data_IF_243550056745
#
_entry.id   IF_243550056745
#
_cell.length_a   1.000
_cell.length_b   1.000
_cell.length_c   1.000
_cell.angle_alpha   90.00
_cell.angle_beta   90.00
_cell.angle_gamma   90.00
#
_symmetry.space_group_name_H-M   'P 1'
#
loop_
_entity.id
_entity.type
_entity.pdbx_description
1 polymer ?
#
# COMPACT_ATOMS: atom_id res chain seq x y z
N UNK A 1 34.72 7.99 0.74
CA UNK A 1 35.25 9.49 0.30
C UNK A 1 33.83 9.83 0.12
N UNK A 2 33.46 10.76 1.12
CA UNK A 2 32.29 11.44 1.71
C UNK A 2 32.65 13.03 0.43
N UNK A 3 31.23 13.34 -0.36
CA UNK A 3 31.54 14.44 -1.03
C UNK A 3 32.03 15.30 -0.20
N UNK A 4 32.74 16.26 -0.65
CA UNK A 4 33.21 17.71 -0.46
C UNK A 4 32.10 18.47 0.57
N UNK A 5 30.88 18.46 -0.03
CA UNK A 5 29.60 19.21 0.32
C UNK A 5 29.02 18.29 2.18
N UNK A 6 29.49 17.33 2.36
CA UNK A 6 29.37 17.12 3.79
C UNK A 6 29.93 17.14 4.64
N UNK A 7 31.01 17.48 4.49
CA UNK A 7 32.40 17.37 5.37
C UNK A 7 31.82 18.56 6.76
N UNK A 8 31.15 19.76 5.86
CA UNK A 8 30.55 21.10 7.10
C UNK A 8 29.58 20.46 8.28
N UNK A 9 28.64 19.37 7.38
CA UNK A 9 27.06 19.15 7.83
C UNK A 9 27.39 17.94 9.37
N UNK A 10 28.23 16.83 8.38
CA UNK A 10 29.44 15.88 9.55
C UNK A 10 29.68 16.81 10.63
N UNK A 11 30.32 17.55 10.75
CA UNK A 11 31.59 18.46 11.74
C UNK A 11 30.36 18.68 12.73
N UNK A 12 29.50 19.49 12.51
CA UNK A 12 28.23 19.77 13.24
C UNK A 12 27.56 18.88 13.57
N UNK A 13 27.44 17.48 13.34
CA UNK A 13 26.93 16.71 14.08
C UNK A 13 27.73 15.70 15.38
N UNK A 14 28.88 15.97 14.91
CA UNK A 14 30.26 15.44 15.81
C UNK A 14 30.70 16.63 17.13
N UNK A 15 30.19 17.72 16.59
CA UNK A 15 30.78 19.00 17.35
C UNK A 15 30.41 18.72 18.97
N UNK A 16 29.05 18.46 19.54
CA UNK A 16 28.69 18.28 21.01
C UNK A 16 29.30 17.00 21.46
N UNK A 17 29.82 16.37 20.94
CA UNK A 17 30.13 15.31 21.42
C UNK A 17 31.90 14.88 21.40
N UNK A 18 32.43 15.75 20.89
CA UNK A 18 34.49 16.10 20.64
C UNK A 18 34.69 15.70 22.23
N UNK A 19 34.11 16.73 23.09
CA UNK A 19 34.61 16.77 24.35
C UNK A 19 34.43 15.73 25.19
N UNK A 20 33.55 15.19 25.25
CA UNK A 20 33.43 14.46 25.97
C UNK A 20 33.66 12.78 25.67
N UNK A 21 34.36 12.45 24.60
CA UNK A 21 35.16 11.73 23.86
C UNK A 21 36.51 11.48 23.83
N UNK A 22 36.80 13.35 23.69
CA UNK A 22 38.18 13.33 24.17
C UNK A 22 38.92 13.26 25.50
N UNK A 23 38.22 13.28 26.71
CA UNK A 23 38.22 13.05 28.25
C UNK A 23 37.95 11.45 28.04
N UNK A 24 36.96 10.88 27.78
CA UNK A 24 36.84 9.47 27.76
C UNK A 24 37.86 7.70 27.22
N UNK A 25 38.01 8.99 26.17
CA UNK A 25 38.92 7.75 25.08
C UNK A 25 40.51 8.30 24.47
N UNK A 26 41.60 7.53 24.42
CA UNK A 26 42.82 7.64 24.14
C UNK A 26 42.69 8.36 22.69
N UNK A 27 42.10 7.60 22.13
CA UNK A 27 42.30 7.92 20.46
C UNK A 27 40.56 8.35 19.74
N UNK A 28 40.25 9.45 20.51
CA UNK A 28 38.88 9.93 20.03
C UNK A 28 38.67 10.21 17.95
N UNK A 29 39.25 10.40 17.62
CA UNK A 29 39.46 10.35 16.28
C UNK A 29 39.15 9.04 15.47
N UNK A 30 40.05 8.38 15.54
CA UNK A 30 39.93 7.16 15.40
C UNK A 30 38.54 6.27 15.31
N UNK A 31 37.32 6.25 16.88
CA UNK A 31 36.20 6.31 17.13
C UNK A 31 35.76 6.72 16.60
N UNK A 32 36.04 8.23 16.32
CA UNK A 32 34.88 8.79 15.31
C UNK A 32 34.79 8.41 13.61
N UNK A 33 35.92 8.50 13.22
CA UNK A 33 35.90 7.90 11.96
C UNK A 33 35.21 6.82 11.78
N UNK A 34 35.34 5.36 12.94
CA UNK A 34 34.67 4.45 12.45
C UNK A 34 33.25 4.27 12.96
N UNK A 35 33.05 5.04 13.64
CA UNK A 35 31.40 5.70 14.06
C UNK A 35 31.15 6.17 12.40
N UNK A 36 31.55 6.79 12.05
CA UNK A 36 30.97 7.16 10.65
C UNK A 36 31.19 6.85 9.62
N UNK A 37 32.09 5.67 9.70
CA UNK A 37 32.20 4.67 8.16
C UNK A 37 31.02 3.73 8.75
N UNK A 38 30.27 3.38 9.94
CA UNK A 38 29.35 2.46 10.22
C UNK A 38 27.99 3.53 10.20
N UNK A 39 27.39 4.39 10.67
CA UNK A 39 26.48 5.19 10.35
C UNK A 39 26.60 5.89 9.11
N UNK A 40 27.32 5.95 7.97
CA UNK A 40 26.95 6.60 7.26
C UNK A 40 27.26 8.51 7.05
N UNK A 41 27.58 8.77 8.19
CA UNK A 41 27.20 9.96 8.56
C UNK A 41 26.14 10.04 8.93
N UNK A 42 24.69 9.08 9.03
CA UNK A 42 23.66 9.72 9.38
C UNK A 42 23.31 10.36 10.78
N UNK A 43 22.66 11.50 10.88
CA UNK A 43 23.08 11.81 12.22
C UNK A 43 22.39 11.15 13.54
N UNK A 44 20.94 11.06 13.15
CA UNK A 44 20.27 10.34 14.28
C UNK A 44 21.25 8.66 14.57
N UNK A 45 21.75 8.14 13.68
CA UNK A 45 22.64 6.93 14.07
C UNK A 45 23.76 7.27 14.82
N UNK A 46 24.38 8.28 14.16
CA UNK A 46 25.46 9.10 15.04
C UNK A 46 25.66 9.46 15.73
N UNK A 47 24.18 10.35 16.26
CA UNK A 47 24.08 10.60 17.57
C UNK A 47 24.06 9.59 18.65
N UNK A 48 23.00 8.53 17.98
CA UNK A 48 23.16 7.31 18.95
C UNK A 48 24.19 6.46 19.36
N UNK A 49 24.69 6.36 18.52
CA UNK A 49 26.83 5.72 18.88
C UNK A 49 27.28 6.13 19.24
N UNK A 50 27.46 7.37 19.31
CA UNK A 50 28.40 8.54 20.23
C UNK A 50 27.86 8.14 21.40
N UNK A 51 26.60 8.44 21.74
CA UNK A 51 26.09 7.89 23.23
C UNK A 51 26.04 6.55 24.08
N UNK A 52 26.44 5.70 22.79
CA UNK A 52 26.56 4.09 23.24
C UNK A 52 27.96 3.81 23.61
N UNK A 53 28.89 4.64 22.90
CA UNK A 53 30.47 4.91 23.16
C UNK A 53 30.11 5.57 24.88
N UNK A 54 29.54 6.61 25.38
CA UNK A 54 30.12 7.65 25.90
C UNK A 54 29.59 6.66 27.89
N UNK A 55 28.39 5.66 27.40
CA UNK A 55 27.77 4.93 28.52
C UNK A 55 28.22 3.81 28.59
N UNK A 56 29.73 3.43 28.00
CA UNK A 56 30.45 2.34 28.05
C UNK A 56 31.31 2.45 28.95
N UNK A 57 31.78 1.96 29.61
CA UNK A 57 32.32 2.00 31.11
C UNK A 57 33.90 1.82 31.21
N UNK A 58 33.80 0.48 30.37
CA UNK A 58 35.20 0.36 30.13
C UNK A 58 36.73 0.55 29.04
N UNK A 59 37.86 0.52 29.77
CA UNK A 59 38.30 1.44 28.65
C UNK A 59 38.49 0.61 27.57
N UNK A 60 38.66 0.98 26.51
CA UNK A 60 39.12 0.55 25.22
C UNK A 60 40.13 0.42 24.87
N UNK A 61 40.88 -0.56 24.40
CA UNK A 61 42.45 -1.02 24.57
C UNK A 61 42.87 -0.01 22.96
N UNK A 62 43.98 0.52 22.78
CA UNK A 62 44.55 0.96 21.84
C UNK A 62 44.76 -0.16 20.57
N UNK A 63 44.57 0.22 19.64
CA UNK A 63 44.60 -0.43 18.74
C UNK A 63 43.14 -1.38 18.36
N UNK A 64 42.23 -1.87 19.46
CA UNK A 64 40.97 -2.33 19.01
C UNK A 64 39.78 -1.74 18.84
N UNK A 65 39.76 -0.25 19.22
CA UNK A 65 39.20 0.79 18.87
C UNK A 65 37.96 0.23 17.80
N UNK A 66 38.28 0.00 16.39
CA UNK A 66 37.44 -0.70 15.62
C UNK A 66 36.68 -1.78 16.15
N UNK A 67 37.31 -2.77 16.19
CA UNK A 67 36.71 -3.84 16.67
C UNK A 67 35.56 -3.72 18.30
N UNK A 68 35.64 -3.12 18.90
CA UNK A 68 35.05 -2.60 20.07
C UNK A 68 33.77 -1.57 19.63
N UNK A 69 34.09 -1.09 18.49
CA UNK A 69 33.26 0.05 17.65
C UNK A 69 31.64 -1.09 16.95
N UNK A 70 32.43 -2.03 16.52
CA UNK A 70 31.96 -3.25 15.88
C UNK A 70 31.47 -4.02 16.69
N UNK A 71 31.57 -4.38 17.82
CA UNK A 71 30.56 -5.03 19.06
C UNK A 71 29.91 -4.33 19.67
N UNK A 72 30.02 -2.99 19.99
CA UNK A 72 28.85 -2.15 20.46
C UNK A 72 27.61 -1.72 19.40
N UNK A 73 27.99 -1.66 18.17
CA UNK A 73 27.18 -1.66 16.90
C UNK A 73 26.47 -3.19 16.70
N UNK A 74 26.71 -4.15 16.68
CA UNK A 74 26.24 -5.57 17.27
C UNK A 74 24.81 -5.69 17.62
N UNK A 75 25.87 -5.15 19.59
CA UNK A 75 24.59 -5.25 20.28
C UNK A 75 23.87 -4.25 20.25
N UNK A 76 23.74 -3.12 20.18
CA UNK A 76 22.92 -1.79 20.70
C UNK A 76 22.57 -1.81 18.81
N UNK A 77 22.73 -2.63 17.60
CA UNK A 77 21.78 -1.65 17.11
C UNK A 77 21.35 -2.95 15.81
N UNK A 78 21.91 -3.99 15.39
CA UNK A 78 21.74 -5.00 14.51
C UNK A 78 20.96 -6.07 15.70
N UNK A 79 21.25 -7.02 16.38
CA UNK A 79 20.85 -7.97 17.33
C UNK A 79 19.52 -7.40 18.10
N UNK A 80 18.55 -8.21 17.49
CA UNK A 80 17.18 -7.67 18.07
C UNK A 80 16.75 -6.48 18.14
N UNK A 81 16.96 -5.88 16.59
CA UNK A 81 17.11 -4.10 16.27
C UNK A 81 16.05 -4.13 16.25
N UNK A 82 14.84 -4.87 16.55
CA UNK A 82 13.52 -4.29 16.45
C UNK A 82 12.99 -3.60 18.15
N UNK A 83 13.81 -3.68 19.02
CA UNK A 83 13.71 -3.32 20.92
C UNK A 83 15.46 -2.65 20.82
N UNK A 84 15.89 -2.24 20.34
CA UNK A 84 17.19 -1.51 20.44
C UNK A 84 17.47 0.54 20.27
N UNK A 85 18.19 0.83 20.17
CA UNK A 85 18.65 2.06 20.41
C UNK A 85 18.39 2.91 18.78
N UNK A 86 17.97 1.90 17.88
CA UNK A 86 17.46 2.55 16.45
C UNK A 86 16.18 2.50 16.41
N UNK A 87 15.96 1.05 17.17
CA UNK A 87 14.32 0.88 16.35
C UNK A 87 13.03 1.22 16.26
N UNK A 88 12.65 2.79 16.54
CA UNK A 88 11.72 3.05 15.50
C UNK A 88 12.45 3.51 13.91
N UNK A 89 13.37 3.63 13.73
CA UNK A 89 14.04 4.22 12.32
C UNK A 89 14.08 3.25 11.48
N UNK A 90 14.71 1.99 12.02
CA UNK A 90 14.80 1.15 11.64
C UNK A 90 13.49 0.31 11.10
N UNK A 91 12.34 0.19 12.25
CA UNK A 91 11.35 -0.59 11.50
C UNK A 91 10.54 0.43 10.38
N UNK A 92 10.71 1.32 10.54
CA UNK A 92 10.25 2.48 9.52
C UNK A 92 10.73 2.41 8.13
N UNK A 93 12.26 1.73 8.47
CA UNK A 93 13.30 1.16 6.71
C UNK A 93 12.54 0.04 6.77
N UNK A 94 12.44 -1.17 7.18
CA UNK A 94 11.78 -2.30 7.12
C UNK A 94 10.68 -1.71 6.38
N UNK A 95 9.46 -1.39 7.16
CA UNK A 95 7.85 -1.22 6.72
C UNK A 95 7.92 -0.57 4.97
N UNK A 96 9.06 0.36 4.70
CA UNK A 96 9.08 0.79 3.29
C UNK A 96 9.99 -0.24 2.51
N UNK A 97 10.46 -0.76 2.66
CA UNK A 97 10.83 -2.02 2.01
C UNK A 97 11.01 -3.36 2.24
N UNK A 98 9.23 -3.64 2.68
CA UNK A 98 8.61 -4.31 2.46
C UNK A 98 7.31 -4.78 1.05
N UNK A 99 7.55 -3.84 0.77
CA UNK A 99 7.06 -3.39 -1.08
C UNK A 99 7.58 -4.58 -1.71
N UNK A 100 7.12 -5.56 -2.98
CA UNK A 100 7.75 -6.32 -3.08
C UNK A 100 8.97 -5.77 -4.25
N UNK A 101 8.32 -4.50 -4.79
CA UNK A 101 9.61 -3.61 -6.18
C UNK A 101 10.63 -3.24 -5.14
N UNK A 102 10.44 -2.51 -3.72
CA UNK A 102 11.34 -2.17 -3.12
C UNK A 102 12.46 -2.85 -3.04
N UNK A 103 12.03 -4.22 -2.00
CA UNK A 103 12.29 -5.36 -1.63
C UNK A 103 13.72 -6.09 -3.11
N UNK A 104 13.08 -6.16 -4.28
CA UNK A 104 14.09 -6.69 -5.32
C UNK A 104 14.70 -5.71 -5.48
N UNK A 105 14.50 -4.42 -5.55
CA UNK A 105 15.37 -3.38 -6.10
C UNK A 105 16.82 -3.21 -5.11
N UNK A 106 16.00 -3.29 -3.99
CA UNK A 106 17.13 -3.30 -2.08
C UNK A 106 17.98 -4.94 -2.46
N UNK A 107 17.19 -6.11 -3.11
CA UNK A 107 18.33 -7.13 -3.15
C UNK A 107 19.46 -7.09 -3.88
N UNK A 108 19.12 -6.29 -5.72
CA UNK A 108 20.36 -6.41 -6.59
C UNK A 108 21.19 -5.16 -6.13
N UNK A 109 20.99 -3.92 -5.12
CA UNK A 109 21.85 -3.31 -4.55
C UNK A 109 22.74 -3.75 -3.52
N UNK A 110 22.29 -4.71 -2.65
CA UNK A 110 23.20 -5.80 -1.72
C UNK A 110 23.74 -6.24 -2.65
N UNK A 111 24.02 -6.65 -3.97
CA UNK A 111 24.53 -7.83 -4.77
C UNK A 111 25.42 -6.96 -5.70
N UNK A 112 25.58 -5.49 -5.56
CA UNK A 112 26.19 -4.92 -6.09
C UNK A 112 25.99 -4.83 -7.72
N UNK A 113 24.52 -5.46 -8.05
CA UNK A 113 24.33 -5.52 -9.75
C UNK A 113 23.59 -4.09 -10.06
N UNK A 114 23.77 -2.71 -9.31
CA UNK A 114 22.59 -1.85 -9.98
C UNK A 114 23.34 0.01 -9.92
N UNK A 115 23.49 -0.06 -11.09
CA UNK A 115 23.71 1.38 -11.76
C UNK A 115 22.19 2.03 -11.96
N UNK A 116 23.11 3.57 -11.90
CA UNK A 116 21.75 4.25 -11.76
C UNK A 116 21.17 4.63 -12.81
N UNK A 117 19.72 4.32 -13.22
CA UNK A 117 19.20 4.80 -14.15
C UNK A 117 17.88 5.91 -13.92
N UNK A 118 17.96 6.27 -13.14
CA UNK A 118 16.89 7.97 -12.72
C UNK A 118 15.40 7.00 -12.96
N UNK A 119 15.09 6.16 -12.75
CA UNK A 119 13.90 5.06 -12.55
C UNK A 119 12.97 6.35 -11.23
N UNK A 120 12.03 6.19 -11.43
CA UNK A 120 11.45 6.53 -9.94
C UNK A 120 11.97 5.83 -8.34
N UNK A 121 11.58 4.69 -8.80
CA UNK A 121 12.01 3.59 -7.49
C UNK A 121 13.05 3.76 -7.20
N UNK A 122 14.63 4.09 -7.89
CA UNK A 122 15.36 4.34 -7.39
C UNK A 122 15.74 5.84 -6.80
N UNK A 123 14.91 7.20 -7.55
CA UNK A 123 14.50 8.20 -6.74
C UNK A 123 14.17 8.47 -5.84
N UNK A 124 13.06 7.19 -5.29
CA UNK A 124 12.09 7.35 -4.08
C UNK A 124 13.62 6.51 -3.22
N UNK A 125 13.82 5.36 -3.23
CA UNK A 125 14.86 4.80 -2.28
C UNK A 125 16.06 5.69 -1.99
N UNK A 126 16.65 6.57 -2.92
CA UNK A 126 17.59 7.27 -2.80
C UNK A 126 17.11 8.56 -1.89
N UNK A 127 16.06 8.85 -2.18
CA UNK A 127 15.14 9.75 -0.88
C UNK A 127 15.05 9.34 0.17
N UNK A 128 14.78 8.38 0.76
CA UNK A 128 14.59 7.89 1.64
C UNK A 128 15.66 7.50 2.55
N UNK A 129 17.04 7.68 2.13
CA UNK A 129 18.30 7.55 2.65
C UNK A 129 18.21 6.45 2.71
N UNK A 130 18.31 5.47 2.38
CA UNK A 130 18.82 3.84 2.39
C UNK A 130 19.54 3.88 1.55
N UNK A 131 19.92 4.32 0.55
CA UNK A 131 20.94 3.73 -0.38
C UNK A 131 21.12 5.25 -0.98
N UNK A 132 22.60 5.37 -1.29
CA UNK A 132 23.01 6.72 -1.93
C UNK A 132 23.88 6.13 -3.54
N UNK A 133 23.97 7.41 -4.31
CA UNK A 133 24.41 6.85 -5.54
C UNK A 133 25.69 7.23 -5.69
N UNK A 134 26.65 6.17 -5.27
CA UNK A 134 28.39 6.30 -5.62
C UNK A 134 29.18 6.46 -6.98
N UNK A 135 29.23 7.06 -7.32
CA UNK A 135 29.94 7.19 -8.65
C UNK A 135 29.14 6.53 -10.01
N UNK A 136 27.40 6.83 -9.77
CA UNK A 136 26.65 6.04 -10.92
C UNK A 136 26.27 5.14 -10.16
N UNK A 137 26.57 4.38 -9.24
CA UNK A 137 26.08 3.06 -8.96
C UNK A 137 25.42 2.86 -7.66
N UNK A 138 24.41 2.53 -7.44
CA UNK A 138 23.62 2.32 -6.02
C UNK A 138 24.05 1.66 -5.10
N UNK A 139 24.59 2.05 -3.80
CA UNK A 139 24.88 1.19 -2.28
C UNK A 139 23.80 1.30 -1.17
N UNK A 140 23.71 0.69 -0.81
CA UNK A 140 23.63 1.18 0.71
C UNK A 140 24.20 1.88 1.41
N UNK A 141 23.63 3.32 1.93
CA UNK A 141 24.08 3.95 2.59
C UNK A 141 25.02 3.98 3.91
N UNK A 142 24.59 3.27 4.54
CA UNK A 142 25.71 2.80 5.63
C UNK A 142 25.41 1.11 6.22
N UNK A 143 26.79 0.96 6.82
CA UNK A 143 26.73 -0.69 7.52
C UNK A 143 25.73 -1.07 8.17
N UNK A 144 25.06 -0.04 9.31
CA UNK A 144 23.94 -0.99 10.15
C UNK A 144 22.79 -1.00 8.87
N UNK A 145 22.62 -0.38 8.06
CA UNK A 145 21.24 -0.96 7.42
C UNK A 145 21.85 -2.22 6.70
N UNK A 146 23.24 -2.53 6.15
CA UNK A 146 23.56 -3.41 5.23
C UNK A 146 23.36 -4.78 6.26
N UNK A 147 23.83 -4.58 7.24
CA UNK A 147 23.84 -5.66 8.58
C UNK A 147 22.56 -5.99 9.35
N UNK A 148 21.79 -5.41 9.05
CA UNK A 148 20.18 -5.41 9.79
C UNK A 148 19.46 -6.00 8.63
N UNK A 149 19.42 -5.49 7.11
CA UNK A 149 18.76 -5.71 5.68
C UNK A 149 19.59 -6.51 4.99
N UNK A 150 20.43 -7.23 5.52
CA UNK A 150 21.03 -8.34 4.87
C UNK A 150 20.15 -8.97 4.19
N UNK A 151 20.82 -9.80 2.78
CA UNK A 151 20.62 -10.80 1.89
C UNK A 151 19.99 -11.53 2.68
N UNK A 152 19.88 -12.27 3.66
CA UNK A 152 19.00 -13.07 4.49
C UNK A 152 17.87 -12.55 4.98
N UNK A 153 17.86 -11.39 5.40
CA UNK A 153 16.45 -10.39 5.62
C UNK A 153 15.78 -10.72 4.84
N UNK A 154 16.20 -10.03 3.15
CA UNK A 154 15.61 -9.69 2.31
C UNK A 154 15.16 -11.53 1.53
N UNK A 155 15.97 -12.47 1.79
CA UNK A 155 15.14 -13.95 1.24
C UNK A 155 14.20 -14.07 2.01
N UNK A 156 13.97 -13.84 3.55
CA UNK A 156 12.76 -14.59 4.70
C UNK A 156 11.94 -13.83 4.01
N UNK A 157 11.88 -12.43 3.79
CA UNK A 157 10.59 -10.99 3.48
C UNK A 157 10.35 -11.73 1.98
N UNK A 158 10.85 -12.16 1.00
CA UNK A 158 10.58 -12.37 -0.18
C UNK A 158 10.01 -13.79 -0.10
N UNK A 159 10.14 -14.41 0.95
CA UNK A 159 9.79 -16.14 0.97
C UNK A 159 8.28 -15.51 0.90
N UNK A 160 8.23 -15.24 1.89
CA UNK A 160 7.06 -14.83 3.33
C UNK A 160 5.90 -14.43 2.19
N UNK A 161 6.14 -13.14 1.07
CA UNK A 161 5.36 -12.27 -0.12
C UNK A 161 4.65 -13.68 -0.91
N UNK A 162 6.16 -14.18 -1.21
CA UNK A 162 4.99 -15.11 -2.32
C UNK A 162 4.91 -15.93 -1.65
N UNK A 163 4.96 -16.83 -0.34
CA UNK A 163 3.60 -17.96 0.44
C UNK A 163 2.55 -17.32 0.73
N UNK A 164 2.30 -16.07 0.74
CA UNK A 164 0.94 -15.11 1.25
C UNK A 164 0.05 -15.12 -0.06
N UNK A 165 1.02 -15.00 -1.42
CA UNK A 165 0.09 -14.73 -2.73
C UNK A 165 -0.65 -16.34 -2.62
N UNK A 166 0.59 -17.58 -2.20
CA UNK A 166 0.05 -19.17 -3.05
C UNK A 166 -1.55 -19.19 -1.92
N UNK A 167 -1.15 -18.76 -0.83
CA UNK A 167 -2.05 -18.77 -0.02
C UNK A 167 -3.65 -18.29 -0.06
N UNK A 168 -3.33 -17.14 -0.18
CA UNK A 168 -4.60 -16.30 -0.94
C UNK A 168 -5.06 -17.09 -1.98
N UNK A 169 -4.17 -17.06 -3.63
CA UNK A 169 -4.45 -17.78 -4.76
C UNK A 169 -5.39 -19.48 -4.51
N UNK A 170 -5.07 -19.99 -3.57
CA UNK A 170 -5.62 -20.96 -2.82
C UNK A 170 -6.72 -21.05 -2.20
N UNK A 171 -6.85 -20.00 -1.71
CA UNK A 171 -8.52 -19.60 -1.23
C UNK A 171 -9.42 -18.83 -2.42
N UNK A 172 -8.90 -18.64 -3.14
CA UNK A 172 -9.71 -17.92 -4.39
C UNK A 172 -10.01 -18.91 -5.22
N UNK A 173 -9.27 -20.08 -5.50
CA UNK A 173 -9.23 -20.78 -6.36
C UNK A 173 -10.09 -21.98 -6.08
N UNK A 174 -10.82 -22.02 -4.52
CA UNK A 174 -12.08 -23.08 -4.40
C UNK A 174 -13.34 -22.40 -5.03
N UNK A 175 -13.25 -21.42 -5.21
CA UNK A 175 -14.47 -20.18 -5.94
C UNK A 175 -13.97 -19.44 -6.94
N UNK A 176 -13.18 -19.21 -8.01
CA UNK A 176 -12.76 -18.71 -8.95
C UNK A 176 -12.30 -19.31 -10.24
N UNK A 177 -12.15 -19.18 -11.32
CA UNK A 177 -11.68 -19.56 -12.28
C UNK A 177 -10.61 -19.45 -12.63
N UNK A 178 -9.92 -20.51 -13.39
CA UNK A 178 -8.51 -20.12 -13.26
C UNK A 178 -8.16 -18.55 -14.45
N UNK A 179 -8.74 -17.94 -14.89
CA UNK A 179 -8.57 -17.12 -15.58
C UNK A 179 -8.46 -15.31 -15.02
N UNK A 180 -9.62 -15.79 -13.25
CA UNK A 180 -9.18 -14.43 -12.68
C UNK A 180 -8.31 -14.75 -11.56
N UNK A 181 -7.39 -16.34 -11.05
CA UNK A 181 -6.31 -16.12 -10.62
C UNK A 181 -4.94 -15.65 -11.45
N UNK A 182 -5.19 -15.61 -13.01
CA UNK A 182 -3.95 -15.53 -14.00
C UNK A 182 -4.16 -13.73 -13.74
N UNK A 183 -5.16 -13.02 -13.85
CA UNK A 183 -5.27 -11.47 -13.70
C UNK A 183 -4.78 -11.36 -12.29
N UNK A 184 -5.54 -11.78 -11.58
CA UNK A 184 -5.24 -11.57 -10.19
C UNK A 184 -3.79 -11.44 -9.13
N UNK A 185 -2.97 -12.81 -9.68
CA UNK A 185 -1.98 -13.10 -9.37
C UNK A 185 -0.56 -13.26 -10.51
N UNK A 186 -0.43 -12.51 -11.27
CA UNK A 186 0.27 -12.75 -12.87
C UNK A 186 1.41 -13.38 -12.78
N UNK A 187 2.12 -13.41 -11.71
CA UNK A 187 3.76 -14.20 -11.58
C UNK A 187 3.50 -15.41 -10.70
N UNK A 188 2.42 -16.20 -10.46
CA UNK A 188 2.29 -17.25 -10.03
C UNK A 188 2.62 -18.78 -11.10
N UNK A 189 3.14 -18.99 -10.96
CA UNK A 189 3.36 -20.54 -11.21
C UNK A 189 2.43 -21.19 -11.13
N UNK A 190 1.47 -21.39 -12.29
CA UNK A 190 0.01 -22.06 -12.26
C UNK A 190 0.72 -23.72 -12.94
N UNK A 191 0.79 -24.40 -11.49
CA UNK A 191 0.92 -25.72 -11.75
C UNK A 191 -1.14 -26.43 -11.56
N UNK A 192 -1.29 -27.24 -12.18
CA UNK A 192 -2.31 -27.76 -12.15
C UNK A 192 -2.45 -28.69 -11.01
N UNK A 193 -3.41 -28.38 -10.42
CA UNK A 193 -3.70 -29.10 -9.14
C UNK A 193 -4.17 -31.19 -9.52
N UNK A 194 -3.82 -31.62 -9.58
CA UNK A 194 -4.60 -33.09 -9.81
C UNK A 194 -4.97 -33.36 -8.59
N UNK A 195 -6.01 -33.55 -8.34
CA UNK A 195 -6.97 -33.80 -7.18
C UNK A 195 -6.73 -35.24 -6.63
N UNK A 196 -6.48 -35.49 -5.73
CA UNK A 196 -6.73 -36.89 -4.33
C UNK A 196 -5.24 -37.66 -4.25
N UNK A 197 -4.63 -37.59 -3.29
CA UNK A 197 -4.15 -38.61 -2.38
C UNK A 197 -4.10 -38.12 -1.12
N UNK A 198 -5.11 -38.96 -0.36
CA UNK A 198 -5.36 -39.67 0.84
C UNK A 198 -4.56 -39.87 1.50
N UNK A 199 -4.24 -39.50 2.75
CA UNK A 199 -3.32 -40.19 3.88
C UNK A 199 -4.13 -40.01 5.35
N UNK A 200 -4.22 -41.14 5.29
CA UNK A 200 -5.11 -41.75 6.83
C UNK A 200 -4.13 -41.86 7.54
N UNK A 201 -4.29 -41.27 9.01
CA UNK A 201 -3.59 -41.53 9.78
C UNK A 201 -3.14 -42.96 10.72
N UNK A 202 -1.97 -43.43 10.95
CA UNK A 202 -2.02 -44.75 11.62
C UNK A 202 -1.78 -44.30 13.02
N UNK A 203 -2.40 -45.16 13.97
CA UNK A 203 -1.76 -45.88 15.31
C UNK A 203 -2.72 -46.34 16.23
N UNK A 204 -2.54 -47.23 17.36
CA UNK A 204 -3.27 -48.91 16.80
C UNK A 204 -3.81 -49.69 18.29
N UNK A 205 -4.44 -50.57 18.29
CA UNK A 205 -4.91 -51.68 19.18
C UNK A 205 -5.85 -51.47 20.35
N UNK A 206 -6.69 -51.94 21.18
CA UNK A 206 -6.81 -53.29 21.17
C UNK A 206 -8.45 -54.03 21.50
N UNK A 207 -9.16 -55.21 21.60
CA UNK A 207 -10.33 -55.64 20.82
C UNK A 207 -11.47 -55.87 21.82
N UNK A 208 -12.50 -56.29 20.95
CA UNK A 208 -12.90 -57.48 21.06
C UNK A 208 -14.82 -57.75 21.02
N UNK A 209 -15.20 -58.60 20.87
CA UNK A 209 -16.81 -59.15 20.82
C UNK A 209 -17.46 -58.88 19.49
N UNK A 210 -17.91 -59.46 18.87
CA UNK A 210 -19.35 -60.12 18.01
C UNK A 210 -20.62 -59.38 17.99
N UNK A 211 -21.40 -59.58 17.27
CA UNK A 211 -21.93 -60.71 16.13
C UNK A 211 -22.75 -60.02 15.33
N UNK A 212 -23.26 -60.95 14.18
CA UNK A 212 -24.52 -60.55 13.26
C UNK A 212 -25.06 -59.93 12.52
N UNK A 213 -24.84 -60.47 11.29
CA UNK A 213 -25.32 -60.13 9.77
C UNK A 213 -27.22 -59.94 10.01
N UNK A 214 -27.89 -59.84 8.99
CA UNK A 214 -28.14 -59.74 7.79
C UNK A 214 -29.35 -58.87 7.20
N UNK A 215 -29.76 -58.72 5.70
CA UNK A 215 -30.88 -58.43 5.36
C UNK A 215 -31.64 -57.48 5.72
N UNK A 216 -32.62 -56.88 4.65
CA UNK A 216 -32.83 -57.01 3.12
C UNK A 216 -33.82 -56.00 2.75
N UNK A 217 -33.73 -56.04 0.83
CA UNK A 217 -34.28 -55.68 -0.08
C UNK A 217 -35.75 -54.59 1.08
N UNK A 218 -36.22 -53.51 0.09
CA UNK A 218 -37.09 -53.67 -1.22
C UNK A 218 -37.32 -52.19 -1.57
N UNK A 219 -37.09 -52.57 -3.25
CA UNK A 219 -37.77 -51.14 -3.92
C UNK A 219 -39.58 -51.32 -4.13
N UNK A 220 -39.64 -50.08 -4.70
CA UNK A 220 -41.35 -49.98 -5.38
C UNK A 220 -42.17 -48.44 -5.27
N UNK A 221 -42.30 -47.71 -6.17
CA UNK A 221 -43.04 -46.44 -5.96
C UNK A 221 -44.15 -46.02 -6.22
N UNK A 222 -45.19 -45.00 -5.86
CA UNK A 222 -46.38 -44.32 -7.43
C UNK A 222 -47.03 -43.51 -6.81
N UNK A 223 -46.76 -42.33 -6.84
CA UNK A 223 -47.92 -41.75 -7.56
C UNK A 223 -48.95 -40.33 -6.23
N UNK A 224 -49.15 -39.13 -7.29
CA UNK A 224 -50.09 -37.98 -6.29
C UNK A 224 -51.65 -37.83 -6.13
N UNK A 225 -52.18 -37.11 -5.47
CA UNK A 225 -53.52 -36.95 -5.61
C UNK A 225 -53.76 -35.48 -5.22
N UNK A 226 -54.60 -34.55 -5.84
CA UNK A 226 -55.44 -33.84 -6.25
C UNK A 226 -56.75 -33.17 -5.04
N UNK A 227 -56.85 -32.01 -4.56
CA UNK A 227 -57.95 -31.84 -4.16
C UNK A 227 -58.78 -30.31 -5.08
N UNK A 228 -59.95 -29.90 -5.16
CA UNK A 228 -60.98 -29.15 -5.86
C UNK A 228 -61.96 -28.42 -5.21
N UNK A 229 -62.22 -27.26 -5.67
CA UNK A 229 -63.56 -26.64 -5.46
C UNK A 229 -63.42 -25.30 -5.14
N UNK A 230 -64.01 -24.34 -6.30
CA UNK A 230 -65.54 -23.94 -6.94
C UNK A 230 -66.02 -23.40 -6.02
N UNK A 231 -66.77 -22.10 -6.74
CA UNK A 231 -68.42 -21.66 -6.69
C UNK A 231 -67.88 -20.11 -7.33
N UNK A 232 -68.90 -19.86 -8.46
CA UNK A 232 -69.52 -18.63 -8.75
C UNK A 232 -70.63 -18.44 -8.61
N UNK A 233 -71.42 -17.25 -8.64
CA UNK A 233 -72.56 -17.48 -9.64
C UNK A 233 -73.09 -15.84 -10.07
N UNK A 234 -73.04 -15.72 -11.79
CA UNK A 234 -74.42 -15.11 -12.52
C UNK A 234 -74.31 -13.85 -12.50
N UNK A 235 -74.68 -13.66 -13.99
CA UNK A 235 -74.84 -12.03 -14.81
C UNK A 235 -76.33 -11.70 -14.46
N UNK A 236 -76.62 -10.26 -14.86
CA UNK A 236 -77.99 -9.76 -15.80
C UNK A 236 -77.38 -8.40 -16.14
N UNK A 237 -78.33 -8.39 -16.97
CA UNK A 237 -77.83 -7.32 -18.87
C UNK A 237 -78.89 -6.33 -18.50
N UNK A 238 -79.03 -5.23 -19.57
CA UNK A 238 -79.69 -4.25 -19.83
C UNK A 238 -79.74 -2.64 -19.85
N UNK A 239 -79.61 -1.82 -20.12
CA UNK A 239 -79.22 -1.45 -21.13
C UNK A 239 -78.74 0.20 -20.93
N UNK A 240 -77.93 0.89 -22.23
CA UNK A 240 -77.46 1.98 -21.78
C UNK A 240 -78.44 3.25 -22.34
N UNK A 241 -78.60 4.62 -21.68
CA UNK A 241 -78.01 5.38 -22.85
C UNK A 241 -77.08 6.56 -22.01
N UNK A 242 -76.42 7.64 -23.18
CA UNK A 242 -76.06 8.84 -22.95
C UNK A 242 -74.55 8.86 -22.08
N UNK A 243 -73.27 8.67 -22.94
CA UNK A 243 -72.98 9.59 -23.99
C UNK A 243 -72.95 11.51 -23.87
N UNK A 244 -71.82 11.54 -22.58
CA UNK A 244 -71.35 13.28 -23.04
C UNK A 244 -70.33 13.29 -22.14
N UNK A 245 -69.71 12.21 -21.36
CA UNK A 245 -68.64 12.54 -20.46
C UNK A 245 -67.56 11.56 -20.79
N UNK A 246 -67.36 10.93 -21.62
CA UNK A 246 -66.74 10.28 -21.80
C UNK A 246 -65.39 11.02 -22.81
N UNK A 247 -66.01 12.02 -23.65
CA UNK A 247 -65.06 12.76 -24.65
C UNK A 247 -64.21 13.69 -23.74
N UNK A 248 -65.04 14.33 -22.25
CA UNK A 248 -63.80 15.38 -21.61
C UNK A 248 -63.23 14.46 -20.29
N UNK A 249 -63.47 13.14 -20.02
CA UNK A 249 -62.51 12.36 -19.66
C UNK A 249 -61.35 11.81 -20.24
N UNK A 250 -61.82 11.44 -21.77
CA UNK A 250 -60.90 11.36 -22.46
C UNK A 250 -59.69 12.65 -22.50
N UNK A 251 -60.25 13.31 -22.54
CA UNK A 251 -59.28 14.77 -23.72
C UNK A 251 -58.78 15.00 -22.07
N UNK A 252 -59.23 14.80 -20.64
CA UNK A 252 -58.18 15.44 -19.46
C UNK A 252 -57.52 13.91 -19.58
N UNK A 253 -57.60 12.64 -19.76
CA UNK A 253 -56.69 12.10 -19.70
C UNK A 253 -55.55 12.14 -20.58
N UNK A 254 -55.72 12.29 -21.95
CA UNK A 254 -54.91 13.10 -22.56
C UNK A 254 -54.07 13.82 -22.65
N UNK A 255 -54.81 15.21 -21.93
CA UNK A 255 -53.93 15.88 -21.45
C UNK A 255 -52.74 15.73 -19.95
N UNK A 256 -53.75 15.28 -19.48
CA UNK A 256 -52.78 14.58 -18.27
C UNK A 256 -51.47 13.66 -18.57
N UNK A 257 -51.83 12.64 -19.09
CA UNK A 257 -50.88 11.90 -19.42
C UNK A 257 -49.82 12.25 -20.59
N UNK A 258 -49.93 13.52 -21.33
CA UNK A 258 -49.45 14.36 -21.92
C UNK A 258 -48.43 14.95 -21.18
N UNK A 259 -49.29 16.10 -20.33
CA UNK A 259 -48.37 16.45 -19.45
C UNK A 259 -47.56 15.90 -18.59
N UNK A 260 -48.11 15.09 -18.05
CA UNK A 260 -47.20 14.11 -16.86
C UNK A 260 -46.14 13.30 -17.94
N UNK A 261 -46.11 12.76 -19.21
CA UNK A 261 -44.99 12.24 -19.91
C UNK A 261 -43.88 13.53 -20.28
N UNK A 262 -44.67 14.36 -21.28
CA UNK A 262 -43.66 15.81 -21.26
C UNK A 262 -42.93 16.16 -19.91
N UNK A 263 -43.85 15.95 -18.85
CA UNK A 263 -42.79 16.54 -17.30
C UNK A 263 -41.74 15.61 -17.15
N UNK A 264 -42.05 14.40 -17.36
CA UNK A 264 -41.02 13.26 -16.98
C UNK A 264 -40.26 13.33 -18.16
N UNK A 265 -40.33 13.76 -18.89
CA UNK A 265 -39.66 13.71 -19.98
C UNK A 265 -38.62 14.55 -20.07
N UNK A 266 -38.93 15.61 -19.90
CA UNK A 266 -37.77 17.03 -19.60
C UNK A 266 -37.30 16.78 -17.59
N UNK A 267 -38.23 16.40 -17.18
CA UNK A 267 -37.55 15.41 -15.91
C UNK A 267 -36.16 14.60 -16.01
N UNK A 268 -36.08 13.59 -16.98
CA UNK A 268 -35.41 12.91 -17.92
C UNK A 268 -34.07 13.39 -18.78
N UNK A 269 -34.46 14.14 -19.96
CA UNK A 269 -33.53 15.08 -20.00
C UNK A 269 -32.53 16.02 -19.22
N UNK A 270 -33.10 17.08 -18.30
CA UNK A 270 -32.77 17.36 -17.45
C UNK A 270 -31.72 16.61 -15.98
N UNK A 271 -32.42 15.61 -15.91
CA UNK A 271 -30.83 14.40 -15.50
C UNK A 271 -29.69 14.12 -16.14
N UNK A 272 -30.07 14.06 -17.58
CA UNK A 272 -29.01 13.49 -18.65
C UNK A 272 -28.10 14.67 -18.97
N UNK A 273 -28.53 16.10 -18.75
CA UNK A 273 -27.46 17.10 -19.34
C UNK A 273 -26.38 17.50 -18.14
N UNK A 274 -26.25 16.99 -17.06
CA UNK A 274 -25.47 17.05 -16.10
C UNK A 274 -25.01 15.49 -16.22
N UNK A 275 -24.71 14.41 -16.46
CA UNK A 275 -23.98 13.43 -16.62
C UNK A 275 -22.86 13.13 -17.56
N UNK A 276 -21.43 13.44 -16.72
CA UNK A 276 -20.46 12.93 -17.94
C UNK A 276 -20.54 11.74 -18.02
N UNK A 277 -20.05 11.11 -19.55
CA UNK A 277 -20.07 10.28 -19.85
C UNK A 277 -19.30 9.68 -19.38
N UNK A 278 -18.98 8.46 -18.93
CA UNK A 278 -17.61 7.82 -18.45
C UNK A 278 -16.87 7.53 -18.95
N UNK A 279 -16.65 7.54 -20.20
CA UNK A 279 -15.70 7.68 -21.25
C UNK A 279 -14.91 8.66 -21.28
N UNK A 280 -15.10 9.56 -20.75
CA UNK A 280 -14.35 10.87 -20.85
C UNK A 280 -13.27 11.02 -20.20
N UNK A 281 -13.43 9.91 -18.55
CA UNK A 281 -12.21 9.84 -18.07
C UNK A 281 -11.31 8.93 -18.51
N UNK A 282 -11.62 8.15 -19.17
CA UNK A 282 -11.17 6.80 -20.01
C UNK A 282 -9.62 7.64 -21.03
N UNK A 283 -10.16 8.71 -21.41
CA UNK A 283 -9.42 9.62 -22.72
C UNK A 283 -7.97 9.43 -22.31
N UNK A 284 -6.99 8.85 -22.94
CA UNK A 284 -5.48 8.83 -23.30
C UNK A 284 -5.10 10.74 -23.40
N UNK A 285 -4.38 10.54 -22.39
CA UNK A 285 -3.63 12.35 -22.32
C UNK A 285 -2.14 12.19 -22.95
N UNK A 286 -1.62 13.18 -22.90
CA UNK A 286 -0.27 13.17 -23.44
C UNK A 286 0.53 12.84 -21.58
N UNK A 287 0.37 13.50 -20.88
CA UNK A 287 1.22 13.74 -19.74
C UNK A 287 -0.42 13.08 -18.00
N UNK A 288 0.36 12.54 -16.97
CA UNK A 288 -0.57 12.31 -16.06
C UNK A 288 -0.76 13.73 -15.53
N UNK A 289 -0.15 14.58 -15.43
CA UNK A 289 -0.45 16.43 -15.26
C UNK A 289 -1.52 16.45 -15.56
N UNK A 290 -1.43 16.50 -17.13
CA UNK A 290 -2.43 16.60 -18.01
C UNK A 290 -3.64 16.39 -17.52
N UNK A 291 -3.56 15.02 -17.26
CA UNK A 291 -4.48 14.48 -17.02
C UNK A 291 -5.64 14.53 -16.10
N UNK A 292 -4.82 14.90 -14.78
CA UNK A 292 -4.92 15.32 -13.37
C UNK A 292 -6.30 16.62 -13.70
N UNK A 293 -5.08 17.55 -14.40
CA UNK A 293 -5.36 18.74 -14.92
C UNK A 293 -7.13 18.69 -14.94
N UNK A 294 -7.16 18.37 -16.53
CA UNK A 294 -8.58 18.24 -16.83
C UNK A 294 -9.65 17.31 -16.10
N UNK A 295 -9.45 16.40 -15.57
CA UNK A 295 -10.66 15.87 -14.09
C UNK A 295 -10.68 16.10 -13.76
N UNK A 296 -9.80 17.35 -13.04
CA UNK A 296 -10.14 18.59 -11.81
C UNK A 296 -10.85 19.58 -12.84
N UNK A 297 -10.96 19.88 -13.58
CA UNK A 297 -11.52 20.76 -14.41
C UNK A 297 -13.26 20.14 -14.71
N UNK A 298 -13.06 19.19 -15.07
CA UNK A 298 -14.17 18.31 -15.33
C UNK A 298 -15.22 18.32 -13.76
N UNK A 299 -14.70 18.13 -12.83
CA UNK A 299 -14.70 17.84 -11.51
C UNK A 299 -15.21 18.94 -10.92
N UNK A 300 -14.75 19.98 -11.04
CA UNK A 300 -15.50 21.13 -10.64
C UNK A 300 -16.57 22.42 -11.42
N UNK A 301 -16.26 21.65 -12.77
CA UNK A 301 -17.49 22.00 -13.78
C UNK A 301 -18.88 21.22 -13.53
N UNK A 302 -18.37 20.24 -13.07
CA UNK A 302 -20.06 19.34 -12.51
C UNK A 302 -20.87 18.83 -11.80
N UNK A 303 -21.79 19.07 -11.47
CA UNK A 303 -22.44 18.54 -10.37
C UNK A 303 -22.28 17.38 -9.49
N UNK A 304 -22.41 16.45 -10.43
CA UNK A 304 -22.14 15.17 -10.25
C UNK A 304 -20.51 14.45 -10.68
N UNK A 305 -20.17 13.74 -10.28
CA UNK A 305 -18.32 13.27 -10.75
C UNK A 305 -18.67 11.63 -10.72
N UNK A 306 -18.23 10.95 -11.84
CA UNK A 306 -18.46 9.36 -11.98
C UNK A 306 -17.71 8.63 -11.10
N UNK A 307 -18.28 7.70 -10.50
CA UNK A 307 -17.21 7.01 -9.37
C UNK A 307 -15.82 6.89 -10.17
N UNK A 308 -15.99 5.79 -11.29
CA UNK A 308 -14.98 5.52 -12.00
C UNK A 308 -14.00 6.90 -12.37
N UNK A 309 -14.47 7.84 -12.32
CA UNK A 309 -13.59 9.09 -13.18
C UNK A 309 -12.74 9.56 -11.50
N UNK A 310 -13.38 8.79 -9.93
CA UNK A 310 -12.95 9.70 -9.05
C UNK A 310 -11.72 8.75 -8.66
N UNK A 311 -12.04 7.22 -8.88
CA UNK A 311 -10.72 6.62 -8.79
C UNK A 311 -9.67 6.70 -9.35
N UNK A 312 -9.86 7.05 -10.81
CA UNK A 312 -8.59 7.38 -11.78
C UNK A 312 -8.12 7.98 -11.32
N UNK A 313 -8.93 9.44 -11.00
CA UNK A 313 -8.35 10.80 -10.42
C UNK A 313 -7.37 10.38 -9.38
N UNK A 314 -7.99 9.87 -8.59
CA UNK A 314 -7.06 9.49 -7.08
C UNK A 314 -6.06 8.74 -6.67
N UNK A 315 -5.91 7.68 -8.37
CA UNK A 315 -4.61 6.90 -8.75
C UNK A 315 -3.62 7.79 -9.24
N UNK A 316 -4.07 8.71 -10.38
CA UNK A 316 -3.38 9.07 -10.98
C UNK A 316 -2.75 10.30 -10.02
N UNK A 317 -3.14 11.17 -9.39
CA UNK A 317 -2.76 12.15 -8.19
C UNK A 317 -1.99 11.38 -7.12
N UNK A 318 -2.02 10.05 -6.54
CA UNK A 318 -1.25 9.30 -5.79
C UNK A 318 -0.09 8.61 -7.04
N UNK A 319 -0.08 8.26 -8.02
CA UNK A 319 1.15 7.97 -9.02
C UNK A 319 1.91 8.75 -9.11
N UNK A 320 1.19 10.36 -9.39
CA UNK A 320 2.29 11.49 -9.83
C UNK A 320 2.74 12.15 -9.00
N UNK A 321 2.41 12.03 -7.92
CA UNK A 321 2.69 12.64 -6.35
C UNK A 321 4.33 11.48 -5.92
N UNK A 322 3.77 10.05 -5.95
CA UNK A 322 5.09 9.48 -5.78
C UNK A 322 6.02 9.13 -6.52
N UNK A 323 5.97 9.10 -8.02
CA UNK A 323 6.65 8.70 -9.05
C UNK A 323 7.32 9.72 -9.47
N UNK A 324 6.89 11.01 -9.95
CA UNK A 324 6.99 12.33 -10.56
C UNK A 324 7.87 13.04 -9.44
N UNK A 325 6.63 14.00 -8.72
CA UNK A 325 6.98 15.25 -8.02
C UNK A 325 7.88 14.95 -6.76
N UNK A 326 7.64 13.79 -6.04
CA UNK A 326 8.66 13.46 -4.91
C UNK A 326 9.96 12.62 -5.07
N UNK A 327 9.94 12.01 -6.06
CA UNK A 327 11.25 11.51 -6.91
C UNK A 327 12.15 12.57 -7.32
N UNK A 328 11.75 14.10 -7.23
CA UNK A 328 12.32 15.15 -7.99
C UNK A 328 12.52 15.47 -6.59
N UNK A 329 12.29 15.75 -5.62
CA UNK A 329 12.11 16.19 -4.04
C UNK A 329 11.41 17.16 -4.22
N UNK A 330 10.40 17.23 -4.87
CA UNK A 330 8.76 18.38 -4.86
C UNK A 330 8.15 17.89 -3.60
N UNK A 331 8.45 17.51 -2.60
CA UNK A 331 7.69 17.01 -1.31
C UNK A 331 6.18 17.85 -0.99
N UNK A 332 6.58 19.00 -1.17
CA UNK A 332 5.08 20.22 -0.85
C UNK A 332 4.11 20.07 -2.13
N UNK A 333 4.68 19.80 -3.41
CA UNK A 333 3.78 19.64 -4.36
C UNK A 333 3.60 18.16 -4.28
N UNK A 334 3.96 16.75 -3.92
CA UNK A 334 3.78 15.67 -3.58
C UNK A 334 2.63 15.40 -2.48
N UNK A 335 2.95 16.17 -1.51
CA UNK A 335 2.13 16.09 -0.33
C UNK A 335 0.91 17.34 -1.14
N UNK A 336 0.35 17.81 -1.91
CA UNK A 336 -0.98 19.01 -2.07
C UNK A 336 -1.46 17.94 -2.89
N UNK A 337 -0.77 17.18 -3.85
CA UNK A 337 -1.76 16.28 -4.19
C UNK A 337 -2.35 14.81 -4.18
N UNK A 338 -1.32 14.23 -2.99
CA UNK A 338 -1.51 13.62 -1.72
C UNK A 338 -2.95 13.97 -0.95
N UNK A 339 -2.98 15.02 -0.70
CA UNK A 339 -4.44 15.55 0.08
C UNK A 339 -5.38 15.41 -0.53
N UNK A 340 -5.09 15.76 -1.95
CA UNK A 340 -6.58 15.27 -2.94
C UNK A 340 -6.86 14.18 -3.35
N UNK A 341 -5.81 13.25 -3.27
CA UNK A 341 -6.98 11.62 -3.20
C UNK A 341 -7.87 11.47 -2.12
N UNK A 342 -9.44 10.66 -2.32
CA UNK A 342 -9.73 10.24 -1.29
C UNK A 342 -9.61 9.36 -0.24
N UNK A 343 -10.03 9.55 0.48
CA UNK A 343 -9.66 8.68 2.06
C UNK A 343 -10.25 7.33 2.06
N UNK A 344 -11.05 6.58 1.32
CA UNK A 344 -11.15 5.40 0.35
C UNK A 344 -10.37 4.84 -0.10
N UNK A 345 -9.58 5.52 -1.28
CA UNK A 345 -8.46 4.84 -1.96
C UNK A 345 -7.18 5.06 -1.10
N UNK A 346 -6.55 5.20 0.38
CA UNK A 346 -5.88 5.30 1.18
C UNK A 346 -6.10 3.70 1.97
N UNK A 347 -7.67 3.38 2.02
CA UNK A 347 -8.05 2.69 2.89
C UNK A 347 -7.54 1.27 2.03
N UNK A 348 -8.25 1.28 0.72
CA UNK A 348 -7.66 -0.08 -0.18
C UNK A 348 -6.12 -0.43 -0.38
N UNK A 349 -5.00 0.95 0.20
CA UNK A 349 -3.57 0.85 -0.28
C UNK A 349 -2.97 0.57 0.69
N UNK A 350 -3.77 0.26 1.86
CA UNK A 350 -2.82 -0.14 3.81
C UNK A 350 -2.31 -1.16 3.53
N UNK A 351 -0.94 -0.90 3.24
CA UNK A 351 -0.04 -2.06 4.28
C UNK A 351 1.47 -1.21 4.78
N UNK A 352 2.09 -0.95 3.14
CA UNK A 352 3.36 -0.04 3.54
C UNK A 352 3.54 1.92 3.28
N UNK A 353 2.00 2.16 2.97
CA UNK A 353 2.34 3.35 2.92
C UNK A 353 2.05 4.64 4.12
N UNK A 354 1.97 3.97 5.08
CA UNK A 354 2.08 5.16 6.61
C UNK A 354 3.84 5.82 6.90
N UNK A 355 4.75 4.48 6.60
CA UNK A 355 6.14 4.74 6.75
C UNK A 355 7.04 5.32 5.92
N UNK A 356 6.29 5.09 4.74
CA UNK A 356 6.64 5.63 3.22
C UNK A 356 7.04 7.25 3.14
N UNK A 357 5.81 7.64 3.92
CA UNK A 357 6.03 9.44 3.73
C UNK A 357 6.63 9.86 4.75
N UNK A 358 7.05 9.45 6.12
CA UNK A 358 7.34 10.14 7.42
C UNK A 358 9.00 10.80 7.48
N UNK A 359 9.93 9.89 6.27
CA UNK A 359 10.89 10.58 5.62
C UNK A 359 11.00 11.52 4.85
N UNK A 360 9.76 12.00 4.15
CA UNK A 360 10.21 12.89 3.71
C UNK A 360 10.72 14.55 4.64
N UNK A 361 10.00 14.62 5.68
CA UNK A 361 10.29 15.43 6.65
C UNK A 361 11.84 15.00 7.71
N UNK A 362 12.21 14.27 8.04
CA UNK A 362 13.29 13.98 8.57
C UNK A 362 14.68 14.72 8.15
N UNK A 363 14.75 14.89 7.07
CA UNK A 363 15.68 15.40 6.81
C UNK A 363 15.68 16.54 5.96
N UNK A 364 14.05 17.39 6.19
CA UNK A 364 14.31 18.77 5.80
C UNK A 364 13.40 19.90 6.59
N UNK A 365 13.61 20.09 7.83
CA UNK A 365 13.05 21.44 8.58
C UNK A 365 12.08 22.14 7.93
N UNK A 366 12.65 22.73 7.41
CA UNK A 366 11.41 23.61 6.09
C UNK A 366 10.24 23.13 5.89
N UNK A 367 10.42 21.63 5.39
CA UNK A 367 9.11 20.70 5.00
C UNK A 367 8.64 20.31 6.11
N UNK A 368 9.39 19.95 7.04
CA UNK A 368 8.67 19.40 8.37
C UNK A 368 7.63 20.62 9.03
N UNK A 369 7.93 22.26 9.44
CA UNK A 369 8.02 22.97 9.76
C UNK A 369 6.65 23.19 8.90
N UNK A 370 6.45 23.01 7.64
CA UNK A 370 5.11 23.60 6.34
C UNK A 370 4.42 22.64 6.37
N UNK A 371 4.89 21.52 6.25
CA UNK A 371 3.64 20.16 6.79
C UNK A 371 3.19 20.25 7.85
N UNK A 372 3.30 20.78 9.22
CA UNK A 372 2.79 20.67 10.28
C UNK A 372 1.39 21.72 10.21
N UNK A 373 1.87 23.09 10.16
CA UNK A 373 1.28 23.55 9.68
C UNK A 373 0.27 23.67 8.49
N UNK A 374 0.37 23.32 7.46
CA UNK A 374 -0.33 22.49 6.08
C UNK A 374 -1.15 22.00 6.74
N UNK A 375 -1.26 20.62 7.60
CA UNK A 375 -2.12 19.72 7.79
C UNK A 375 -2.59 19.77 9.14
N UNK A 376 -2.37 21.29 10.07
CA UNK A 376 -3.89 21.78 10.43
C UNK A 376 -4.81 22.74 9.66
N UNK A 377 -4.31 23.55 8.74
CA UNK A 377 -4.99 24.39 8.23
C UNK A 377 -5.56 23.74 7.15
N UNK A 378 -5.61 22.37 6.31
CA UNK A 378 -6.35 21.74 5.30
C UNK A 378 -6.73 20.12 5.68
N UNK A 379 -7.78 20.15 5.47
CA UNK A 379 -8.29 18.48 6.12
C UNK A 379 -7.92 17.76 4.54
N UNK A 380 -6.54 16.57 5.53
CA UNK A 380 -6.42 15.64 4.29
C UNK A 380 -6.34 14.84 4.60
N UNK A 381 -6.73 14.04 3.93
CA UNK A 381 -6.92 12.44 4.14
C UNK A 381 -6.14 11.51 4.29
N UNK A 382 -4.60 12.29 3.59
CA UNK A 382 -3.36 11.82 3.45
C UNK A 382 -2.92 11.92 4.81
N UNK A 383 -3.32 12.87 5.94
CA UNK A 383 -2.83 13.07 7.34
C UNK A 383 -1.91 12.17 7.77
N UNK A 384 -2.88 11.07 8.05
CA UNK A 384 -2.52 9.88 8.69
C UNK A 384 -1.18 8.88 8.16
N UNK A 385 -0.66 9.68 6.91
CA UNK A 385 0.83 8.97 6.03
C UNK A 385 1.53 9.96 6.74
N UNK A 386 1.44 11.23 6.07
CA UNK A 386 2.17 12.04 6.11
C UNK A 386 3.16 12.97 7.12
N UNK A 387 2.48 12.61 8.31
CA UNK A 387 3.05 13.00 9.86
C UNK A 387 3.20 11.84 10.89
#
# INVERSE_FOLDING_TARGET
MTSKQDKPEVAKILEPFKPALAEHLINPDVILDEVLAWTGSQPFLTQKLCQVILDFKSPIPVGEEALKVEELVKTHFVENWETQEAAELLQDIRSFLLEEQFLRLYQKILQGAMMANDSWEQKVLLNSGVVINQGGNLKVSNRIYEAVFNLNWVAQELAQLTSTDYWLASELTTDATDQAIAMAFPNLPITPVTQHQDLTTDQPKHPDLTTDEPNQSTVVPLEPDQATTSATPSTSRIPSPISFWGGLIALFLVITFGVFQCTSARRADDQLKNLVPQDICRRQFITRKEQIEQLRKIKSQNKAFPKLCQSMLDQLQFSYAIEELASQGEFKQATINLCQVSERYYQFKQKSLPRFFRRWDRNNENYANWLKNYLIKYDCPASKYLG
#
